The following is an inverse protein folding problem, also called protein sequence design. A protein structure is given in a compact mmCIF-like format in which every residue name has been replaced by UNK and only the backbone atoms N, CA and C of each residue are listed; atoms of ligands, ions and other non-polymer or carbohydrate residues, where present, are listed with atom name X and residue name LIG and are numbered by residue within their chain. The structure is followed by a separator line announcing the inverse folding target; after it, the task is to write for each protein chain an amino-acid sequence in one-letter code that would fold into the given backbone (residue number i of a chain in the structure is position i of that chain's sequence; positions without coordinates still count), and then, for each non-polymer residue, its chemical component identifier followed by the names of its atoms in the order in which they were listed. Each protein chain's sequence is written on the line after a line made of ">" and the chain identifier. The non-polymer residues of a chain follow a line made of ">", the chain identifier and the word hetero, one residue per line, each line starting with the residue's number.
data_IF_208161858049
#
_entry.id   IF_208161858049
#
_cell.length_a   1.000
_cell.length_b   1.000
_cell.length_c   1.000
_cell.angle_alpha   90.00
_cell.angle_beta   90.00
_cell.angle_gamma   90.00
#
_symmetry.space_group_name_H-M   'P 1'
#
loop_
_entity.id
_entity.type
_entity.pdbx_description
1 polymer ?
#
# COMPACT_ATOMS: atom_id res chain seq x y z
N UNK A 1 -11.36 -7.47 5.40
CA UNK A 1 -11.09 -9.19 5.01
C UNK A 1 -11.78 -9.84 4.57
N UNK A 2 -11.80 -10.49 3.46
CA UNK A 2 -12.50 -11.29 3.34
C UNK A 2 -12.23 -12.89 4.24
N UNK A 3 -11.21 -13.24 4.87
CA UNK A 3 -11.23 -14.52 5.43
C UNK A 3 -11.77 -14.01 6.88
N UNK A 4 -12.31 -15.08 7.33
CA UNK A 4 -12.80 -15.19 8.92
C UNK A 4 -12.01 -15.37 9.68
N UNK A 5 -10.86 -16.69 9.52
CA UNK A 5 -10.09 -16.63 10.85
C UNK A 5 -9.03 -15.73 10.95
N UNK A 6 -9.02 -14.82 9.81
CA UNK A 6 -7.98 -13.55 10.17
C UNK A 6 -8.97 -12.11 11.25
N UNK A 7 -10.29 -12.51 10.92
CA UNK A 7 -11.12 -11.35 11.38
C UNK A 7 -11.04 -11.77 12.86
N UNK A 8 -11.43 -12.98 12.90
CA UNK A 8 -11.44 -13.73 14.36
C UNK A 8 -10.20 -13.37 15.37
N UNK A 9 -9.28 -13.91 14.70
CA UNK A 9 -8.00 -13.35 15.62
C UNK A 9 -7.59 -12.17 15.58
N UNK A 10 -8.04 -11.25 14.97
CA UNK A 10 -7.80 -9.64 14.70
C UNK A 10 -8.34 -9.09 15.66
N UNK A 11 -9.93 -9.57 16.10
CA UNK A 11 -10.51 -9.37 17.21
C UNK A 11 -10.48 -9.76 18.44
N UNK A 12 -9.69 -11.02 18.61
CA UNK A 12 -9.54 -11.37 19.89
C UNK A 12 -8.32 -11.00 19.91
N UNK A 13 -7.27 -10.42 19.22
CA UNK A 13 -5.74 -9.63 19.87
C UNK A 13 -6.51 -8.27 19.96
N UNK A 14 -7.35 -7.34 19.07
CA UNK A 14 -7.63 -6.19 20.01
C UNK A 14 -7.98 -5.64 20.84
N UNK A 15 -9.28 -6.89 21.66
CA UNK A 15 -9.76 -7.50 22.69
C UNK A 15 -8.89 -7.54 23.87
N UNK A 16 -7.63 -8.40 23.76
CA UNK A 16 -6.77 -8.69 24.62
C UNK A 16 -5.61 -7.40 25.03
N UNK A 17 -5.37 -6.60 24.01
CA UNK A 17 -4.86 -5.54 23.87
C UNK A 17 -5.86 -4.09 24.67
N UNK A 18 -7.00 -4.35 24.80
CA UNK A 18 -7.91 -3.20 25.07
C UNK A 18 -7.84 -2.12 23.76
N UNK A 19 -7.91 -2.66 22.33
CA UNK A 19 -7.59 -2.02 21.73
C UNK A 19 -9.34 -1.60 20.59
N UNK A 20 -9.86 -0.25 20.93
CA UNK A 20 -11.30 -0.37 19.79
C UNK A 20 -11.36 -0.25 18.66
N UNK A 21 -11.23 -1.59 18.11
CA UNK A 21 -10.86 -1.78 16.23
C UNK A 21 -12.38 -2.66 16.25
N UNK A 22 -12.80 -1.91 14.93
CA UNK A 22 -14.61 -2.87 14.27
C UNK A 22 -14.19 -3.78 12.82
N UNK A 23 -14.38 -4.89 13.33
CA UNK A 23 -13.59 -5.89 12.05
C UNK A 23 -15.05 -5.70 11.48
N UNK A 24 -15.03 -5.99 10.15
CA UNK A 24 -16.27 -6.41 8.97
C UNK A 24 -15.35 -7.38 7.83
N UNK A 25 -15.98 -8.27 7.40
CA UNK A 25 -15.91 -9.01 6.59
C UNK A 25 -16.79 -8.70 5.20
N UNK A 26 -16.09 -8.15 4.36
CA UNK A 26 -16.33 -7.79 3.03
C UNK A 26 -14.75 -7.64 2.04
N UNK A 27 -15.23 -8.03 1.04
CA UNK A 27 -14.31 -7.40 -0.45
C UNK A 27 -13.88 -5.88 -0.37
N UNK A 28 -12.73 -5.55 -1.34
CA UNK A 28 -12.06 -4.22 -1.44
C UNK A 28 -12.42 -3.72 -2.68
N UNK A 29 -12.96 -4.24 -3.31
CA UNK A 29 -14.08 -3.49 -4.48
C UNK A 29 -15.51 -3.01 -3.87
N UNK A 30 -16.47 -4.12 -2.75
CA UNK A 30 -17.52 -3.23 -2.37
C UNK A 30 -17.43 -3.37 -1.00
N UNK A 31 -17.17 -2.21 -0.37
CA UNK A 31 -16.81 -2.33 1.30
C UNK A 31 -18.07 -1.30 1.35
N UNK A 32 -18.73 -2.07 2.55
CA UNK A 32 -20.08 -1.35 3.10
C UNK A 32 -20.19 -0.30 3.83
N UNK A 33 -19.80 0.90 3.26
CA UNK A 33 -19.68 2.12 3.78
C UNK A 33 -20.29 3.33 2.52
N UNK A 34 -21.01 3.68 3.38
CA UNK A 34 -21.89 4.86 2.28
C UNK A 34 -20.65 5.91 1.32
N UNK A 35 -20.93 6.90 0.52
CA UNK A 35 -20.46 7.48 -0.01
C UNK A 35 -19.64 8.51 0.68
N UNK A 36 -18.52 9.20 0.30
CA UNK A 36 -17.63 9.77 1.46
C UNK A 36 -17.88 10.14 3.17
N UNK A 37 -18.28 8.86 3.51
CA UNK A 37 -18.21 8.32 5.08
C UNK A 37 -17.05 8.43 5.97
N UNK A 38 -15.71 7.78 5.01
CA UNK A 38 -14.10 7.66 5.77
C UNK A 38 -13.53 8.50 5.26
N UNK A 39 -12.59 8.95 6.47
CA UNK A 39 -11.09 9.73 6.28
C UNK A 39 -10.50 9.22 5.68
N UNK A 40 -10.24 8.39 5.97
CA UNK A 40 -8.79 7.68 5.62
C UNK A 40 -8.82 6.05 4.88
N UNK A 41 -8.68 5.85 4.21
CA UNK A 41 -8.42 4.45 3.68
C UNK A 41 -6.98 4.14 3.45
N UNK A 42 -6.42 3.01 4.06
CA UNK A 42 -5.11 2.53 4.28
C UNK A 42 -4.93 1.02 4.21
N UNK A 43 -4.38 0.91 3.02
CA UNK A 43 -3.77 -0.65 2.92
C UNK A 43 -2.33 -0.78 3.62
N UNK A 44 -1.71 -1.99 3.71
CA UNK A 44 -0.43 -2.51 3.84
C UNK A 44 -0.13 -3.97 3.30
N UNK A 45 0.96 -4.22 1.75
CA UNK A 45 1.29 -5.55 1.92
C UNK A 45 -0.05 -6.05 1.16
N UNK A 46 -0.78 -5.65 0.58
CA UNK A 46 -1.78 -5.84 0.40
C UNK A 46 -2.52 -6.24 -1.12
N UNK A 47 -2.37 -5.20 -2.08
CA UNK A 47 -2.53 -4.82 -3.40
C UNK A 47 -1.68 -5.88 -4.64
N UNK A 48 -0.64 -6.30 -3.90
CA UNK A 48 0.46 -7.45 -4.79
C UNK A 48 -0.52 -8.75 -4.65
N UNK A 49 -1.23 -9.16 -4.02
CA UNK A 49 -2.49 -10.14 -3.50
C UNK A 49 -3.19 -10.21 -4.51
N UNK A 50 -3.87 -9.22 -5.22
CA UNK A 50 -4.62 -8.77 -5.97
C UNK A 50 -4.86 -8.98 -7.44
N UNK A 51 -5.61 -9.63 -8.53
CA UNK A 51 -5.69 -9.14 -9.51
C UNK A 51 -5.66 -8.03 -10.35
N UNK A 52 -5.30 -7.38 -10.95
CA UNK A 52 -4.84 -6.14 -11.75
C UNK A 52 -6.61 -5.00 -12.10
N UNK A 53 -7.65 -6.26 -12.11
CA UNK A 53 -8.94 -5.62 -11.99
C UNK A 53 -9.23 -5.29 -11.12
N UNK A 54 -8.89 -6.19 -9.78
CA UNK A 54 -9.51 -6.40 -8.56
C UNK A 54 -8.87 -4.59 -8.11
N UNK A 55 -7.20 -4.68 -8.24
CA UNK A 55 -6.62 -3.58 -8.05
C UNK A 55 -7.51 -2.41 -8.20
N UNK A 56 -7.55 -2.04 -9.56
CA UNK A 56 -8.73 -1.42 -10.13
C UNK A 56 -9.90 -1.12 -9.51
N UNK A 57 -10.68 -1.96 -9.14
CA UNK A 57 -11.82 -1.80 -8.52
C UNK A 57 -11.66 -0.85 -6.84
N UNK A 58 -10.62 -1.63 -6.49
CA UNK A 58 -10.70 -1.01 -5.27
C UNK A 58 -10.10 0.36 -4.56
N UNK A 59 -9.35 0.74 -6.14
CA UNK A 59 -9.24 2.47 -6.40
C UNK A 59 -10.16 3.19 -6.10
N UNK A 60 -11.29 2.61 -7.03
CA UNK A 60 -12.30 3.44 -7.12
C UNK A 60 -13.56 3.04 -5.94
N UNK A 61 -13.11 2.08 -5.33
CA UNK A 61 -14.35 2.55 -4.02
C UNK A 61 -13.36 3.14 -3.50
N UNK A 62 -12.60 2.91 -2.83
CA UNK A 62 -11.42 3.94 -1.81
C UNK A 62 -11.82 5.71 -2.47
N UNK A 63 -11.78 5.87 -3.50
CA UNK A 63 -12.41 6.99 -3.92
C UNK A 63 -13.78 7.41 -3.87
N UNK A 64 -14.86 6.61 -3.86
CA UNK A 64 -16.26 6.32 -3.72
C UNK A 64 -16.37 6.57 -2.23
N UNK A 65 -15.82 5.70 -1.33
CA UNK A 65 -16.14 6.32 0.34
C UNK A 65 -15.57 7.21 0.80
N UNK A 66 -14.07 7.39 0.14
CA UNK A 66 -13.52 9.02 1.14
C UNK A 66 -14.24 10.16 0.88
N UNK A 67 -14.19 10.82 2.10
CA UNK A 67 -14.80 12.17 2.01
C UNK A 67 -14.17 12.78 1.14
N UNK A 68 -14.50 13.88 1.45
CA UNK A 68 -13.39 15.38 0.49
C UNK A 68 -12.75 15.54 1.64
N UNK A 69 -11.25 15.89 1.17
CA UNK A 69 -10.51 15.88 1.84
C UNK A 69 -9.45 14.75 2.33
N UNK A 70 -10.40 13.36 2.39
CA UNK A 70 -9.68 12.39 2.90
C UNK A 70 -8.62 11.79 2.07
N UNK A 71 -7.91 10.97 2.94
CA UNK A 71 -6.43 10.08 1.62
C UNK A 71 -6.49 9.00 1.72
N UNK A 72 -6.19 8.46 0.75
CA UNK A 72 -5.74 6.78 0.47
C UNK A 72 -4.19 6.84 0.57
N UNK A 73 -3.90 5.73 1.57
CA UNK A 73 -2.03 5.37 1.45
C UNK A 73 -1.89 3.97 1.40
N UNK A 74 -1.56 3.78 0.55
CA UNK A 74 -0.95 1.99 0.34
C UNK A 74 0.61 1.81 0.47
N UNK A 75 1.10 0.99 1.09
CA UNK A 75 2.14 0.93 1.97
C UNK A 75 2.58 -0.80 1.39
N UNK A 76 3.33 -0.61 0.27
CA UNK A 76 3.61 -1.94 -0.50
C UNK A 76 5.41 -2.11 -0.72
N UNK A 77 5.88 -2.50 -1.90
CA UNK A 77 7.06 -2.53 -2.07
C UNK A 77 7.29 -1.68 -3.69
N UNK A 78 8.57 -1.10 -3.69
CA UNK A 78 8.65 -0.40 -4.74
C UNK A 78 8.44 -0.95 -6.23
N UNK A 79 8.01 -0.13 -6.76
CA UNK A 79 7.27 -0.63 -8.67
C UNK A 79 8.53 -0.72 -9.34
N UNK A 80 8.16 -1.50 -10.66
CA UNK A 80 9.59 -1.97 -10.99
C UNK A 80 10.64 -1.12 -11.59
N UNK A 81 9.82 0.35 -11.84
CA UNK A 81 10.64 1.64 -12.45
C UNK A 81 11.50 2.27 -11.64
N UNK A 82 11.15 1.99 -10.40
CA UNK A 82 11.98 2.35 -9.12
C UNK A 82 13.31 1.26 -8.55
N UNK A 83 13.51 0.31 -9.13
CA UNK A 83 14.33 -0.73 -8.78
C UNK A 83 15.53 -0.30 -10.05
N UNK A 84 16.75 -1.02 -9.29
CA UNK A 84 17.71 -1.31 -9.97
C UNK A 84 17.59 -3.14 -10.11
N UNK A 85 18.02 -2.99 -11.74
CA UNK A 85 17.57 -4.59 -12.59
C UNK A 85 18.08 -5.91 -11.59
N UNK A 86 19.22 -5.84 -10.73
CA UNK A 86 19.08 -6.88 -9.94
C UNK A 86 17.77 -7.06 -8.86
N UNK A 87 17.49 -5.90 -7.86
CA UNK A 87 16.48 -6.38 -7.31
C UNK A 87 15.31 -6.37 -7.98
N UNK A 88 14.67 -6.25 -9.22
CA UNK A 88 13.89 -6.42 -9.88
C UNK A 88 13.85 -7.62 -10.07
N UNK A 89 15.14 -8.70 -10.35
CA UNK A 89 15.55 -9.98 -10.66
C UNK A 89 15.09 -10.99 -9.55
N UNK A 90 15.74 -10.36 -8.18
CA UNK A 90 15.82 -10.70 -7.23
C UNK A 90 14.04 -11.17 -6.41
N UNK A 91 13.09 -9.95 -6.74
CA UNK A 91 11.89 -9.63 -6.33
C UNK A 91 11.34 -10.66 -7.52
N UNK A 92 11.78 -10.99 -8.74
CA UNK A 92 10.70 -11.68 -10.11
C UNK A 92 11.24 -13.30 -9.11
N UNK A 93 12.23 -13.81 -9.00
CA UNK A 93 12.60 -15.20 -8.37
C UNK A 93 12.03 -14.99 -6.85
N UNK A 94 12.27 -14.53 -5.90
CA UNK A 94 11.22 -14.39 -5.05
C UNK A 94 9.70 -15.18 -4.90
N UNK A 95 9.06 -13.70 -5.84
CA UNK A 95 7.33 -14.04 -6.54
C UNK A 95 7.50 -15.47 -6.85
N UNK A 96 8.19 -16.13 -7.50
CA UNK A 96 8.10 -16.95 -8.09
C UNK A 96 8.07 -18.33 -6.94
N UNK A 97 9.39 -18.50 -6.24
CA UNK A 97 8.93 -19.24 -5.06
C UNK A 97 8.27 -19.20 -4.14
N UNK A 98 7.87 -18.10 -3.75
CA UNK A 98 6.89 -17.67 -2.83
C UNK A 98 5.20 -17.67 -3.01
N UNK A 99 5.22 -18.14 -4.82
CA UNK A 99 4.12 -18.71 -5.33
C UNK A 99 2.73 -16.84 -4.87
N UNK A 100 3.54 -16.16 -5.45
CA UNK A 100 2.91 -14.78 -5.79
C UNK A 100 2.49 -14.02 -6.51
N UNK A 101 1.38 -15.04 -7.15
CA UNK A 101 1.14 -14.88 -8.98
C UNK A 101 1.03 -13.83 -9.54
N UNK A 102 0.36 -12.63 -8.38
CA UNK A 102 -0.17 -11.42 -8.96
C UNK A 102 1.13 -9.89 -8.79
N UNK A 103 2.39 -10.28 -7.89
CA UNK A 103 3.01 -9.32 -7.54
C UNK A 103 3.49 -8.72 -8.79
N UNK A 104 4.32 -9.31 -9.63
CA UNK A 104 4.79 -8.98 -10.96
C UNK A 104 4.30 -7.66 -11.54
N UNK A 105 2.94 -8.55 -11.78
CA UNK A 105 1.60 -7.61 -12.81
C UNK A 105 1.49 -6.02 -11.82
N UNK A 106 1.64 -6.46 -10.74
CA UNK A 106 1.11 -5.34 -9.65
C UNK A 106 2.36 -4.37 -9.62
N UNK A 107 3.54 -4.55 -9.72
CA UNK A 107 4.60 -3.90 -9.64
C UNK A 107 5.17 -3.25 -10.96
N UNK A 108 4.44 -3.45 -11.93
CA UNK A 108 4.18 -3.09 -13.44
C UNK A 108 3.66 -2.19 -14.04
N UNK A 109 2.51 -1.88 -12.55
CA UNK A 109 1.47 -0.83 -12.59
C UNK A 109 1.62 0.66 -12.34
N UNK A 110 1.37 1.46 -13.61
CA UNK A 110 1.56 3.12 -13.13
C UNK A 110 0.27 3.47 -12.14
N UNK A 111 1.65 3.82 -10.35
CA UNK A 111 0.69 4.09 -9.51
C UNK A 111 -0.38 5.12 -9.14
N UNK A 112 0.35 6.18 -10.51
CA UNK A 112 -0.18 7.69 -10.65
C UNK A 112 -1.44 7.80 -11.51
N UNK A 113 -1.66 6.68 -12.49
CA UNK A 113 -2.88 6.28 -12.91
C UNK A 113 -3.64 5.40 -12.67
N UNK A 114 -3.74 4.48 -11.49
CA UNK A 114 -4.34 4.00 -10.73
C UNK A 114 -5.14 4.76 -9.78
N UNK A 115 -4.55 6.00 -9.26
CA UNK A 115 -5.29 6.96 -8.81
C UNK A 115 -6.36 8.02 -10.16
N UNK A 116 -5.76 8.48 -10.80
CA UNK A 116 -6.44 9.58 -11.84
C UNK A 116 -7.27 8.23 -12.19
N UNK A 117 -7.29 7.42 -12.68
CA UNK A 117 -8.38 6.54 -13.60
C UNK A 117 -9.31 6.24 -12.33
N UNK A 118 -9.17 6.64 -11.12
CA UNK A 118 -10.30 6.20 -10.08
C UNK A 118 -11.17 7.70 -9.95
N UNK A 119 -10.53 8.20 -10.13
CA UNK A 119 -10.76 9.97 -10.36
C UNK A 119 -9.79 11.25 -9.47
N UNK A 120 -8.81 10.70 -8.72
CA UNK A 120 -8.10 11.54 -8.35
C UNK A 120 -7.87 12.37 -8.92
N UNK A 121 -7.15 13.66 -8.31
CA UNK A 121 -6.77 14.47 -9.32
C UNK A 121 -5.11 14.40 -9.13
N UNK A 122 -4.61 14.75 -10.42
CA UNK A 122 -3.16 14.07 -10.26
C UNK A 122 -2.20 14.65 -10.13
N UNK A 123 -2.42 16.24 -9.27
CA UNK A 123 -1.12 16.98 -8.70
C UNK A 123 -1.94 16.48 -6.65
N UNK A 124 -2.45 15.86 -6.92
CA UNK A 124 -2.78 15.47 -5.35
C UNK A 124 -2.48 14.02 -4.91
N UNK A 125 -1.71 13.41 -6.34
CA UNK A 125 -0.53 11.47 -5.76
C UNK A 125 0.33 12.38 -5.15
N UNK A 126 0.56 11.32 -4.32
CA UNK A 126 2.09 11.25 -3.41
C UNK A 126 2.75 10.15 -3.36
N UNK A 127 4.03 10.21 -3.34
CA UNK A 127 4.64 8.81 -3.10
C UNK A 127 6.09 9.12 -2.06
N UNK A 128 6.35 8.21 -1.36
CA UNK A 128 7.66 8.24 -0.65
C UNK A 128 8.36 6.84 -0.16
N UNK A 129 9.50 6.90 -0.35
CA UNK A 129 10.10 5.95 0.15
C UNK A 129 10.02 6.15 2.17
N UNK A 130 9.27 5.04 2.57
CA UNK A 130 9.04 4.78 4.31
C UNK A 130 10.33 3.79 4.72
N UNK A 131 11.04 4.36 5.73
CA UNK A 131 12.29 3.07 6.44
C UNK A 131 11.69 1.85 6.69
N UNK A 132 12.17 0.88 6.90
CA UNK A 132 12.09 -0.42 7.60
C UNK A 132 11.34 -0.26 9.04
N UNK A 133 10.18 -1.21 9.57
CA UNK A 133 10.16 -0.90 10.67
C UNK A 133 11.26 -1.37 11.54
N UNK A 134 11.46 -0.62 12.03
CA UNK A 134 12.22 -0.15 13.95
C UNK A 134 11.67 0.88 14.20
N UNK A 135 11.85 0.54 15.47
CA UNK A 135 11.29 1.01 16.70
C UNK A 135 12.25 2.35 16.66
N UNK A 136 12.13 3.32 15.99
CA UNK A 136 12.54 4.61 15.96
C UNK A 136 11.93 5.18 15.95
N UNK A 137 12.75 6.67 16.76
CA UNK A 137 11.82 7.78 17.40
C UNK A 137 11.34 8.73 16.58
N UNK A 138 10.37 9.43 16.97
CA UNK A 138 9.79 10.23 15.53
C UNK A 138 10.77 11.51 14.92
N UNK A 139 11.60 11.48 15.72
CA UNK A 139 12.34 12.59 14.54
C UNK A 139 13.55 11.59 13.92
N UNK A 140 13.83 10.22 14.45
CA UNK A 140 14.37 8.98 13.14
C UNK A 140 13.62 8.79 12.01
N UNK A 141 12.58 8.58 12.87
CA UNK A 141 11.40 8.20 11.20
C UNK A 141 11.13 9.21 10.32
N UNK A 142 10.92 10.60 10.59
CA UNK A 142 11.00 11.78 10.01
C UNK A 142 12.08 11.87 8.77
N UNK A 143 13.32 11.91 9.67
CA UNK A 143 14.78 11.83 8.56
C UNK A 143 14.62 10.78 7.65
N UNK A 144 14.23 9.81 8.20
CA UNK A 144 14.63 8.50 7.20
C UNK A 144 13.83 8.61 6.13
N UNK A 145 12.31 9.48 6.20
CA UNK A 145 10.99 9.11 5.54
C UNK A 145 11.65 10.48 4.90
N UNK A 146 12.45 11.49 4.73
CA UNK A 146 12.75 12.36 3.63
C UNK A 146 13.89 12.20 2.93
N UNK A 147 14.50 10.97 3.28
CA UNK A 147 15.44 10.56 2.15
C UNK A 147 14.72 10.05 1.15
N UNK A 148 15.65 10.43 -0.28
CA UNK A 148 15.15 9.50 -1.06
C UNK A 148 15.80 8.12 -1.47
N UNK A 149 14.85 7.48 -1.72
CA UNK A 149 14.95 5.78 -1.90
C UNK A 149 16.52 5.23 -1.90
N UNK A 150 17.22 4.88 -0.88
CA UNK A 150 18.57 4.74 -1.13
C UNK A 150 18.64 3.18 -1.09
N UNK A 151 18.44 3.07 -2.64
CA UNK A 151 19.11 2.15 -4.23
C UNK A 151 20.72 2.40 -3.44
N UNK A 152 21.44 1.42 -2.93
CA UNK A 152 22.91 1.16 -2.93
C UNK A 152 23.31 1.49 -5.05
N UNK A 153 23.56 3.17 -5.17
CA UNK A 153 23.90 2.82 -6.84
C UNK A 153 25.20 2.31 -6.69
N UNK A 154 25.91 1.95 -6.49
CA UNK A 154 27.34 0.86 -6.99
C UNK A 154 27.35 -0.48 -6.68
N UNK A 155 26.01 -1.15 -6.17
CA UNK A 155 26.10 -2.51 -6.43
C UNK A 155 24.54 -2.72 -7.04
N UNK A 156 23.40 -1.51 -7.05
CA UNK A 156 22.79 -1.95 -7.78
C UNK A 156 21.54 -2.74 -6.92
N UNK A 157 21.78 -2.87 -5.76
CA UNK A 157 21.11 -3.56 -4.89
C UNK A 157 20.03 -2.58 -3.81
N UNK A 158 19.10 -3.30 -3.37
CA UNK A 158 17.86 -2.75 -2.50
C UNK A 158 19.23 -2.70 -1.11
N UNK A 159 19.36 -1.35 -0.45
CA UNK A 159 20.02 -1.48 1.01
C UNK A 159 19.47 -2.35 1.83
N UNK A 160 20.02 -2.83 2.90
CA UNK A 160 20.25 -3.81 3.90
C UNK A 160 19.00 -3.73 4.58
N UNK A 161 18.53 -2.23 4.13
CA UNK A 161 17.29 -1.54 4.94
C UNK A 161 16.28 -1.96 3.49
N UNK A 162 15.34 -2.94 3.58
CA UNK A 162 14.03 -2.70 3.20
C UNK A 162 13.29 -1.81 3.39
N UNK A 163 13.42 -0.82 2.42
CA UNK A 163 12.40 0.37 2.37
C UNK A 163 11.03 -0.15 1.68
N UNK A 164 9.98 0.31 2.17
CA UNK A 164 8.39 0.51 2.24
C UNK A 164 8.38 1.65 1.45
N UNK A 165 7.70 1.70 0.23
CA UNK A 165 7.31 2.01 -0.67
C UNK A 165 5.35 2.74 -0.23
N UNK A 166 5.25 4.19 0.19
CA UNK A 166 3.99 4.47 0.52
C UNK A 166 3.55 5.15 -0.87
N UNK A 167 2.58 5.05 -1.31
CA UNK A 167 1.58 5.87 -2.40
C UNK A 167 0.20 6.06 -2.26
N UNK A 168 -0.37 7.18 -2.57
CA UNK A 168 -1.73 7.44 -2.41
C UNK A 168 -1.87 8.65 -3.20
N UNK A 169 -3.40 9.21 -3.01
CA UNK A 169 -3.72 10.34 -3.04
C UNK A 169 -4.68 11.08 -2.27
N UNK A 170 -4.64 12.46 -1.96
CA UNK A 170 -5.89 12.89 -1.77
C UNK A 170 -6.70 13.28 -2.62
N UNK A 171 -8.44 13.11 -1.71
CA UNK A 171 -9.41 13.33 -2.63
C UNK A 171 -9.96 15.01 -2.45
N UNK A 172 -10.25 16.14 -2.98
CA UNK A 172 -9.60 17.32 -2.92
C UNK A 172 -10.99 17.78 -3.88
N UNK A 173 -11.90 17.05 -5.01
CA UNK A 173 -12.60 16.96 -5.64
C UNK A 173 -14.14 17.22 -5.48
#
# INVERSE_FOLDING_TARGET
>A
DVAPPCLQYGHARAEALGTAIHFKQASCDALPYDDASVDVVFSSMFLHELPTHLIKAFFREAYRVLKRGGVLINMELPPNDALAAYDAFYLDWDCFYNNEPFYKDFRDLSYPNLCSDAGFAEDEFFQATMPRYTYVSETEFSQAASRDAAFDADTGRLSDTITWYAFGAQKNG
#
